data_IF_057321423785
#
_entry.id   IF_057321423785
#
_cell.length_a   1.000
_cell.length_b   1.000
_cell.length_c   1.000
_cell.angle_alpha   90.00
_cell.angle_beta   90.00
_cell.angle_gamma   90.00
#
_symmetry.space_group_name_H-M   'P 1'
#
loop_
_entity.id
_entity.type
_entity.pdbx_description
1 polymer ?
#
# COMPACT_ATOMS: atom_id res chain seq x y z
N UNK A 1 15.01 11.66 10.71
CA UNK A 1 15.05 10.90 9.81
C UNK A 1 14.14 9.46 10.29
N UNK A 2 15.08 9.26 12.20
CA UNK A 2 13.97 8.19 12.87
C UNK A 2 12.85 8.06 12.86
N UNK A 3 12.05 9.16 13.11
CA UNK A 3 10.50 9.51 13.28
C UNK A 3 9.95 8.96 11.82
N UNK A 4 10.23 9.69 10.94
CA UNK A 4 10.08 9.38 9.74
C UNK A 4 9.90 7.72 9.08
N UNK A 5 10.75 6.78 9.57
CA UNK A 5 11.14 5.78 9.26
C UNK A 5 10.11 4.72 9.99
N UNK A 6 9.97 5.42 11.07
CA UNK A 6 8.61 4.61 11.82
C UNK A 6 7.15 4.89 11.44
N UNK A 7 7.22 6.03 11.06
CA UNK A 7 5.70 6.65 10.92
C UNK A 7 4.83 5.56 9.37
N UNK A 8 5.97 6.16 8.60
CA UNK A 8 5.93 5.87 7.05
C UNK A 8 5.63 3.72 7.46
N UNK A 9 6.28 2.73 8.42
CA UNK A 9 6.03 1.40 8.77
C UNK A 9 4.75 1.92 9.41
N UNK A 10 4.08 2.61 10.52
CA UNK A 10 3.01 2.89 11.18
C UNK A 10 1.42 2.46 10.04
N UNK A 11 2.03 3.60 9.32
CA UNK A 11 0.95 4.00 7.92
C UNK A 11 0.65 2.71 7.42
N UNK A 12 2.05 1.86 6.67
CA UNK A 12 1.91 0.79 6.16
C UNK A 12 0.80 -0.33 6.43
N UNK A 13 1.85 -0.72 7.84
CA UNK A 13 0.95 -1.78 8.75
C UNK A 13 -0.72 -1.32 9.76
N UNK A 14 -0.63 0.02 9.71
CA UNK A 14 -2.23 0.25 9.52
C UNK A 14 -3.05 -0.28 7.80
N UNK A 15 -2.47 0.36 7.44
CA UNK A 15 -3.17 -0.06 5.64
C UNK A 15 -3.27 -1.73 5.31
N UNK A 16 -2.39 -2.21 5.56
CA UNK A 16 -2.21 -3.87 5.69
C UNK A 16 -3.62 -4.40 6.84
N UNK A 17 -3.55 -3.80 7.99
CA UNK A 17 -4.59 -4.11 8.86
C UNK A 17 -6.16 -3.84 8.36
N UNK A 18 -6.03 -2.93 7.87
CA UNK A 18 -7.42 -2.12 7.16
C UNK A 18 -7.63 -3.01 5.69
N UNK A 19 -6.78 -3.24 5.14
CA UNK A 19 -7.04 -4.44 4.11
C UNK A 19 -7.27 -5.99 3.98
N UNK A 20 -6.79 -6.20 5.31
CA UNK A 20 -7.01 -7.84 5.99
C UNK A 20 -8.52 -7.71 6.82
N UNK A 21 -8.90 -6.58 7.55
CA UNK A 21 -10.21 -6.18 8.26
C UNK A 21 -11.10 -5.86 7.03
N UNK A 22 -11.07 -5.36 6.04
CA UNK A 22 -12.10 -5.69 4.95
C UNK A 22 -12.06 -7.08 4.10
N UNK A 23 -11.10 -7.74 4.33
CA UNK A 23 -10.83 -9.03 3.11
C UNK A 23 -12.20 -9.78 3.73
N UNK A 24 -11.55 -9.84 4.99
CA UNK A 24 -12.59 -10.56 6.15
C UNK A 24 -14.25 -10.66 6.12
N UNK A 25 -14.50 -9.63 5.31
CA UNK A 25 -16.13 -9.15 5.02
C UNK A 25 -16.07 -7.55 5.81
N UNK A 26 -16.62 -6.42 5.02
CA UNK A 26 -17.44 -5.35 5.96
C UNK A 26 -17.93 -5.40 7.33
N UNK A 27 -17.56 -5.25 8.35
CA UNK A 27 -18.86 -5.23 9.58
C UNK A 27 -19.64 -4.11 9.24
N UNK A 28 -21.31 -4.50 9.34
CA UNK A 28 -22.72 -3.39 9.27
C UNK A 28 -22.89 -3.73 8.28
N UNK A 29 -23.97 -2.83 8.20
CA UNK A 29 -25.23 -2.97 6.87
C UNK A 29 -24.39 -2.53 5.21
N UNK A 30 -23.20 -2.43 5.28
CA UNK A 30 -22.11 -2.09 3.92
C UNK A 30 -22.07 -3.64 3.43
N UNK A 31 -21.94 -4.64 4.56
CA UNK A 31 -21.00 -5.86 4.73
C UNK A 31 -22.63 -6.71 3.67
N UNK A 32 -23.67 -6.61 4.48
CA UNK A 32 -25.17 -7.36 4.33
C UNK A 32 -25.65 -7.00 2.71
N UNK A 33 -24.72 -5.41 2.49
CA UNK A 33 -25.38 -4.86 0.82
C UNK A 33 -24.17 -5.34 0.35
N UNK A 34 -23.00 -5.55 0.02
CA UNK A 34 -21.97 -6.10 -0.63
C UNK A 34 -22.16 -7.35 -0.86
N UNK A 35 -22.98 -8.32 -0.18
CA UNK A 35 -23.78 -9.69 -0.25
C UNK A 35 -24.66 -9.72 -1.09
N UNK A 36 -25.41 -8.50 -0.38
CA UNK A 36 -26.92 -8.83 -1.07
C UNK A 36 -27.44 -8.28 -2.82
N UNK A 37 -26.22 -7.09 -2.99
CA UNK A 37 -26.55 -6.28 -3.88
C UNK A 37 -25.21 -6.50 -4.71
N UNK A 38 -23.99 -6.95 -4.95
CA UNK A 38 -22.62 -7.08 -5.49
C UNK A 38 -22.31 -6.27 -6.24
N UNK A 39 -23.13 -6.27 -7.40
CA UNK A 39 -23.21 -5.07 -8.44
C UNK A 39 -23.20 -3.56 -7.96
N UNK A 40 -24.25 -3.36 -6.88
CA UNK A 40 -24.91 -2.22 -7.01
C UNK A 40 -24.10 -1.29 -5.87
N UNK A 41 -23.06 -2.15 -4.72
CA UNK A 41 -21.97 -2.07 -4.28
C UNK A 41 -20.44 -1.41 -4.70
N UNK A 42 -20.06 -2.46 -5.83
CA UNK A 42 -19.50 -2.41 -7.03
C UNK A 42 -19.18 -0.93 -7.65
N UNK A 43 -20.88 -0.60 -8.26
CA UNK A 43 -21.03 0.63 -8.76
C UNK A 43 -21.25 2.05 -7.75
N UNK A 44 -21.29 1.68 -6.28
CA UNK A 44 -21.15 2.70 -5.34
C UNK A 44 -19.74 3.06 -4.85
N UNK A 45 -18.88 2.03 -4.67
CA UNK A 45 -17.34 2.05 -5.24
C UNK A 45 -16.63 2.82 -6.16
N UNK A 46 -17.47 2.65 -7.63
CA UNK A 46 -16.90 3.59 -8.60
C UNK A 46 -17.27 4.60 -8.82
N UNK A 47 -18.56 5.08 -8.11
CA UNK A 47 -18.88 6.56 -7.77
C UNK A 47 -17.99 7.07 -7.35
N UNK A 48 -17.77 6.55 -5.82
CA UNK A 48 -16.62 7.12 -4.91
C UNK A 48 -15.01 7.43 -5.49
N UNK A 49 -14.86 6.65 -5.99
CA UNK A 49 -13.43 6.42 -6.79
C UNK A 49 -13.75 7.65 -7.92
N UNK A 50 -14.44 8.01 -8.74
CA UNK A 50 -14.88 8.96 -9.46
C UNK A 50 -14.76 10.63 -8.76
N UNK A 51 -15.61 10.48 -7.70
CA UNK A 51 -15.32 11.67 -7.00
C UNK A 51 -14.07 12.14 -6.42
N UNK A 52 -13.27 10.96 -6.00
CA UNK A 52 -11.54 10.72 -5.68
C UNK A 52 -11.35 11.13 -6.42
N UNK A 53 -10.86 11.11 -8.08
CA UNK A 53 -10.89 11.39 -8.75
C UNK A 53 -10.73 12.53 -9.73
N UNK A 54 -11.93 13.33 -9.78
CA UNK A 54 -12.22 14.29 -9.70
C UNK A 54 -11.74 15.38 -9.05
N UNK A 55 -11.38 14.90 -7.70
CA UNK A 55 -10.98 16.32 -6.79
C UNK A 55 -9.60 16.06 -6.45
N UNK A 56 -8.77 15.22 -7.13
CA UNK A 56 -7.37 15.03 -7.36
C UNK A 56 -7.06 15.18 -8.70
N UNK A 57 -7.71 16.28 -9.37
CA UNK A 57 -7.22 16.95 -10.81
C UNK A 57 -6.42 15.06 -12.02
N UNK A 58 -7.46 14.25 -11.95
CA UNK A 58 -7.01 12.78 -12.09
C UNK A 58 -5.91 12.27 -11.75
N UNK A 59 -4.79 12.51 -10.80
CA UNK A 59 -3.59 11.76 -10.56
C UNK A 59 -3.80 10.30 -9.71
N UNK A 60 -5.48 10.45 -9.24
CA UNK A 60 -5.49 9.56 -8.18
C UNK A 60 -5.63 8.07 -9.26
N UNK A 61 -6.08 7.95 -10.04
CA UNK A 61 -6.51 6.81 -11.48
C UNK A 61 -5.20 6.29 -11.27
N UNK A 62 -5.79 4.91 -11.60
CA UNK A 62 -4.70 4.04 -12.06
C UNK A 62 -3.69 3.39 -10.31
N UNK A 63 -2.60 2.87 -11.15
CA UNK A 63 -1.71 1.94 -10.06
C UNK A 63 -1.03 3.36 -9.42
N UNK A 64 -0.73 4.44 -9.57
CA UNK A 64 -0.21 5.36 -9.21
C UNK A 64 1.41 5.45 -9.43
N UNK A 65 1.71 4.05 -10.33
CA UNK A 65 3.09 4.27 -10.41
C UNK A 65 4.02 5.43 -11.20
N UNK A 66 2.97 6.08 -12.08
CA UNK A 66 3.88 7.08 -13.43
C UNK A 66 4.16 8.11 -12.29
N UNK A 67 3.18 8.36 -11.36
CA UNK A 67 3.02 9.63 -10.54
C UNK A 67 4.37 9.32 -9.55
N UNK A 68 4.16 8.18 -8.98
CA UNK A 68 5.46 7.83 -7.80
C UNK A 68 6.59 8.10 -8.44
N UNK A 69 6.76 7.88 -9.55
CA UNK A 69 8.47 7.96 -10.47
C UNK A 69 8.64 9.70 -10.89
N UNK A 70 7.59 10.23 -10.56
CA UNK A 70 7.73 11.86 -11.18
C UNK A 70 7.85 12.53 -10.51
N UNK A 71 7.39 12.50 -9.18
CA UNK A 71 7.94 12.79 -7.84
C UNK A 71 9.70 11.75 -7.51
N UNK A 72 9.91 11.28 -8.03
CA UNK A 72 11.34 10.71 -7.63
C UNK A 72 12.32 11.62 -8.58
N UNK A 73 11.69 11.50 -10.70
CA UNK A 73 12.38 12.27 -11.12
C UNK A 73 12.33 14.29 -11.05
N UNK A 74 11.69 14.41 -9.96
CA UNK A 74 11.37 15.93 -9.74
C UNK A 74 10.67 16.54 -10.75
N UNK A 75 9.72 15.58 -11.77
CA UNK A 75 9.30 16.39 -12.79
C UNK A 75 7.80 16.89 -13.02
N UNK A 76 7.33 16.61 -11.79
CA UNK A 76 5.83 16.99 -11.48
C UNK A 76 6.07 17.16 -9.78
N UNK A 77 5.07 18.12 -9.49
CA UNK A 77 4.66 18.72 -8.09
C UNK A 77 3.29 17.96 -8.03
N UNK A 78 3.24 16.79 -7.53
CA UNK A 78 1.76 16.61 -7.47
C UNK A 78 0.91 17.87 -5.72
N UNK A 79 0.08 18.03 -5.96
CA UNK A 79 -0.69 17.97 -4.47
C UNK A 79 -0.71 17.63 -3.34
N UNK A 80 -0.27 18.52 -2.50
CA UNK A 80 0.00 17.61 -1.14
C UNK A 80 -0.92 16.57 -0.38
N UNK A 81 -2.37 16.11 -0.82
CA UNK A 81 -3.11 15.11 -0.45
C UNK A 81 -2.98 14.13 -1.28
N UNK A 82 -2.45 14.17 -2.31
CA UNK A 82 -2.01 13.12 -3.43
C UNK A 82 -1.71 11.54 -2.32
N UNK A 83 -1.14 11.60 -1.23
CA UNK A 83 -0.56 9.99 -0.67
C UNK A 83 -2.07 10.03 0.18
N UNK A 84 -2.69 10.98 0.57
CA UNK A 84 -4.10 10.39 1.10
C UNK A 84 -5.12 10.00 0.39
N UNK A 85 -5.34 11.00 -0.81
CA UNK A 85 -6.44 10.35 -1.82
C UNK A 85 -6.28 9.13 -2.66
N UNK A 86 -4.63 8.95 -2.64
CA UNK A 86 -4.89 7.38 -3.27
C UNK A 86 -4.71 6.05 -2.37
N UNK A 87 -4.48 6.86 -0.99
CA UNK A 87 -4.71 5.65 -0.31
C UNK A 87 -6.19 5.02 0.60
N UNK A 88 -7.26 5.97 0.41
CA UNK A 88 -8.47 6.09 0.27
C UNK A 88 -8.91 5.45 -1.54
N UNK A 89 -8.72 6.35 -1.96
CA UNK A 89 -8.79 5.19 -3.35
C UNK A 89 -8.62 3.32 -3.27
N UNK A 90 -7.06 3.40 -3.13
CA UNK A 90 -6.75 1.64 -3.12
C UNK A 90 -7.67 1.19 -2.24
N UNK A 91 -8.22 1.31 -0.75
CA UNK A 91 -9.06 0.58 0.05
C UNK A 91 -10.27 0.87 -0.76
N UNK A 92 -10.55 1.61 -1.09
CA UNK A 92 -12.24 1.77 -2.06
C UNK A 92 -12.51 0.48 -3.27
N UNK A 93 -11.83 0.84 -4.11
CA UNK A 93 -10.90 -0.07 -5.11
C UNK A 93 -10.74 -1.72 -4.48
N UNK A 94 -10.07 -1.91 -3.05
CA UNK A 94 -10.00 -2.96 -2.64
C UNK A 94 -11.50 -3.44 -2.30
N UNK A 95 -12.18 -2.49 -1.26
CA UNK A 95 -13.42 -3.34 -1.13
C UNK A 95 -14.05 -3.38 -1.98
N UNK A 96 -14.45 -3.19 -3.00
CA UNK A 96 -15.22 -3.32 -4.51
C UNK A 96 -15.01 -4.73 -4.85
N UNK A 97 -14.00 -5.49 -4.21
CA UNK A 97 -13.62 -7.04 -4.54
C UNK A 97 -13.19 -7.55 -5.74
N UNK A 98 -13.10 -6.15 -6.72
CA UNK A 98 -12.46 -6.44 -8.14
C UNK A 98 -11.10 -7.02 -7.79
N UNK A 99 -10.49 -8.08 -8.77
CA UNK A 99 -9.18 -8.32 -8.71
C UNK A 99 -7.68 -7.47 -9.14
N UNK A 100 -7.22 -6.95 -8.02
CA UNK A 100 -6.56 -6.30 -8.37
C UNK A 100 -5.22 -6.51 -7.27
N UNK A 101 -3.66 -5.84 -7.83
CA UNK A 101 -2.65 -6.04 -6.98
C UNK A 101 -2.76 -4.58 -6.24
N UNK A 102 -2.39 -5.02 -4.78
CA UNK A 102 -1.54 -4.16 -4.09
C UNK A 102 -0.38 -3.14 -3.96
N UNK A 103 0.30 -4.06 -4.96
CA UNK A 103 1.86 -3.67 -4.99
C UNK A 103 1.79 -2.30 -5.10
N UNK A 104 1.50 -1.89 -6.50
CA UNK A 104 1.69 -0.11 -6.99
C UNK A 104 1.41 0.70 -6.44
N UNK A 105 -0.12 0.66 -6.25
CA UNK A 105 -0.56 1.59 -5.19
C UNK A 105 -0.01 1.95 -4.00
N UNK A 106 0.39 0.43 -2.86
CA UNK A 106 0.84 0.97 -2.18
C UNK A 106 2.60 2.07 -2.44
N UNK A 107 3.38 1.46 -3.11
CA UNK A 107 4.14 2.35 -3.36
C UNK A 107 3.97 3.81 -3.82
N UNK A 108 2.74 4.09 -4.41
CA UNK A 108 2.23 5.35 -4.92
C UNK A 108 1.77 6.17 -3.71
N UNK A 109 1.28 5.33 -2.96
CA UNK A 109 0.73 6.25 -1.67
C UNK A 109 1.67 6.14 -0.68
N UNK A 110 2.77 5.47 -0.28
CA UNK A 110 4.43 5.92 0.32
C UNK A 110 4.79 7.35 -0.50
N UNK A 111 4.80 7.03 -1.67
CA UNK A 111 5.90 8.09 -2.43
C UNK A 111 5.34 9.36 -1.76
N UNK A 112 3.81 9.36 -2.15
CA UNK A 112 2.84 11.09 -1.99
C UNK A 112 3.00 11.09 -0.22
N UNK A 113 2.93 10.21 1.04
CA UNK A 113 3.50 10.74 2.24
C UNK A 113 4.78 10.65 2.08
N UNK A 114 5.25 10.92 1.28
CA UNK A 114 6.85 10.95 1.45
C UNK A 114 6.97 12.81 1.04
N UNK A 115 6.04 12.74 0.07
CA UNK A 115 6.14 14.50 -0.38
C UNK A 115 5.46 15.31 0.79
N UNK A 116 4.43 14.79 1.50
CA UNK A 116 3.93 15.33 2.89
C UNK A 116 5.25 15.88 3.75
N UNK A 117 5.94 14.77 4.18
CA UNK A 117 7.05 14.45 5.17
C UNK A 117 8.02 15.30 4.64
N UNK A 118 8.40 15.53 3.12
CA UNK A 118 9.50 16.26 3.10
C UNK A 118 9.33 17.94 3.01
N UNK A 119 7.74 18.46 3.41
CA UNK A 119 7.23 19.83 3.62
C UNK A 119 8.11 19.79 5.16
N UNK A 120 7.33 18.96 6.00
CA UNK A 120 7.64 19.13 6.83
C UNK A 120 9.53 19.35 7.94
N UNK A 121 10.39 18.70 6.20
CA UNK A 121 11.99 18.22 6.26
C UNK A 121 12.29 18.81 5.78
N UNK A 122 12.86 20.26 5.56
CA UNK A 122 13.01 21.18 4.45
C UNK A 122 14.50 20.82 4.51
N UNK A 123 15.70 20.92 5.27
CA UNK A 123 16.34 20.11 5.17
C UNK A 123 17.01 19.59 4.58
N UNK A 124 16.04 17.76 4.20
CA UNK A 124 16.53 16.94 3.61
C UNK A 124 16.17 16.79 2.56
N UNK A 125 17.00 16.34 1.31
CA UNK A 125 16.32 16.20 -0.02
C UNK A 125 15.15 15.70 -0.06
N UNK A 126 13.92 16.40 -1.19
CA UNK A 126 12.87 15.76 -1.45
C UNK A 126 12.91 14.50 -1.51
N UNK A 127 13.55 13.81 -2.95
CA UNK A 127 14.00 13.00 -3.66
C UNK A 127 14.55 11.73 -2.05
N UNK A 128 15.61 11.91 -1.11
CA UNK A 128 15.58 11.02 -0.50
C UNK A 128 14.64 10.73 0.63
N UNK A 129 14.12 11.68 0.84
CA UNK A 129 12.33 11.68 1.95
C UNK A 129 11.43 10.79 1.52
N UNK A 130 11.12 11.35 0.01
CA UNK A 130 10.47 10.19 -0.95
C UNK A 130 10.68 8.56 -0.80
N UNK A 131 11.94 8.43 -1.56
CA UNK A 131 12.23 7.03 -1.48
C UNK A 131 12.46 6.12 -0.05
N UNK A 132 12.61 6.98 1.04
CA UNK A 132 12.54 6.09 2.38
C UNK A 132 10.98 6.26 2.63
N UNK A 133 10.32 7.12 2.51
CA UNK A 133 8.95 6.72 2.86
C UNK A 133 8.07 5.52 1.60
N UNK A 134 8.77 5.68 0.50
CA UNK A 134 8.02 4.59 -0.40
C UNK A 134 8.31 3.38 -0.19
N UNK A 135 9.70 3.03 0.39
CA UNK A 135 10.21 1.93 0.75
C UNK A 135 9.64 1.54 2.50
N UNK A 136 9.73 2.39 3.24
CA UNK A 136 9.15 2.28 4.32
C UNK A 136 7.99 1.90 4.91
N UNK A 137 6.71 2.63 3.49
CA UNK A 137 5.10 1.77 3.24
C UNK A 137 5.38 0.70 3.43
N UNK A 138 6.05 0.62 2.04
CA UNK A 138 5.63 -0.90 1.33
C UNK A 138 6.23 -1.66 2.22
N UNK A 139 7.56 -1.61 2.81
CA UNK A 139 8.26 -2.77 3.98
C UNK A 139 7.21 -2.80 4.64
N UNK A 140 6.24 -2.22 5.33
CA UNK A 140 5.21 -1.93 6.41
C UNK A 140 4.26 -2.59 5.57
N UNK A 141 3.82 -2.43 4.43
CA UNK A 141 2.29 -3.32 3.92
C UNK A 141 2.51 -4.88 3.67
N UNK A 142 3.80 -5.02 3.26
CA UNK A 142 3.82 -6.40 2.95
C UNK A 142 4.81 -7.57 4.28
N UNK A 143 5.64 -6.71 4.59
CA UNK A 143 6.36 -7.40 5.73
C UNK A 143 7.62 -8.23 5.49
N UNK A 144 7.76 -7.59 4.10
CA UNK A 144 9.49 -8.48 3.65
C UNK A 144 10.22 -7.86 3.05
N UNK A 145 10.89 -7.17 4.00
CA UNK A 145 11.78 -6.09 4.13
C UNK A 145 12.98 -6.33 3.27
N UNK A 146 13.49 -7.67 3.07
CA UNK A 146 14.79 -7.75 1.92
C UNK A 146 13.89 -7.42 0.38
N UNK A 147 12.93 -7.86 -0.25
CA UNK A 147 11.94 -8.02 -1.16
C UNK A 147 11.86 -6.20 -1.25
N UNK A 148 11.08 -5.51 -0.38
CA UNK A 148 10.07 -4.06 -0.42
C UNK A 148 11.90 -3.18 -0.64
N UNK A 149 12.96 -3.29 -0.20
CA UNK A 149 14.46 -2.38 -0.70
C UNK A 149 14.87 -2.64 -1.54
N UNK A 150 15.03 -3.74 -2.28
CA UNK A 150 15.59 -4.30 -3.62
C UNK A 150 14.66 -3.76 -4.75
N UNK A 151 13.19 -4.04 -4.18
CA UNK A 151 12.30 -3.64 -5.71
C UNK A 151 12.59 -2.26 -5.52
N UNK A 152 12.31 -0.82 -4.59
CA UNK A 152 12.57 0.47 -4.63
C UNK A 152 13.80 0.42 -5.19
N UNK A 153 14.93 0.28 -5.20
CA UNK A 153 16.31 0.49 -5.56
C UNK A 153 16.56 0.24 -6.68
N UNK A 154 15.81 -1.07 -7.31
CA UNK A 154 15.79 -1.62 -8.60
C UNK A 154 15.16 -0.88 -9.78
N UNK A 155 13.65 -0.29 -8.88
CA UNK A 155 13.22 0.91 -9.79
C UNK A 155 13.73 2.38 -9.85
N UNK A 156 13.74 2.33 -9.04
CA UNK A 156 14.79 3.87 -9.26
C UNK A 156 16.56 4.22 -9.07
N UNK A 157 16.79 3.02 -9.91
CA UNK A 157 18.17 2.71 -10.04
C UNK A 157 19.07 3.44 -9.09
N UNK A 158 18.98 3.95 -7.91
CA UNK A 158 19.67 4.45 -6.72
C UNK A 158 20.25 3.56 -5.95
N UNK A 159 21.75 3.66 -6.45
CA UNK A 159 22.47 2.65 -5.55
C UNK A 159 22.93 2.90 -4.30
N UNK A 160 23.36 4.37 -4.31
CA UNK A 160 23.95 5.21 -3.58
C UNK A 160 23.24 5.35 -2.50
N UNK A 161 21.27 4.67 -2.41
CA UNK A 161 20.31 4.77 -1.13
C UNK A 161 20.20 3.32 -0.53
N UNK A 162 20.93 2.08 -1.31
CA UNK A 162 20.89 0.66 -0.48
C UNK A 162 20.89 0.98 0.79
N UNK A 163 21.36 1.51 1.49
CA UNK A 163 21.94 1.36 3.09
C UNK A 163 20.76 2.20 4.16
N UNK A 164 20.43 3.46 3.57
CA UNK A 164 18.93 3.89 4.15
C UNK A 164 18.03 3.03 3.34
N UNK A 165 17.44 2.59 2.66
CA UNK A 165 16.66 1.89 2.42
C UNK A 165 16.42 0.43 2.76
N UNK A 166 17.17 -0.29 3.32
CA UNK A 166 17.62 -1.41 4.15
C UNK A 166 17.00 -1.04 5.49
N UNK A 167 17.96 -0.15 5.85
CA UNK A 167 17.53 -0.25 7.48
C UNK A 167 16.39 1.02 7.42
N UNK A 168 15.20 1.47 6.68
CA UNK A 168 13.84 1.93 6.60
C UNK A 168 13.22 1.14 6.60
N UNK A 169 13.42 -0.17 5.64
CA UNK A 169 12.69 -0.95 5.59
C UNK A 169 12.93 -2.36 6.62
N UNK A 170 13.75 -2.73 7.68
CA UNK A 170 13.46 -3.04 8.82
C UNK A 170 12.72 -2.53 10.06
N UNK A 171 13.50 -1.23 10.29
CA UNK A 171 12.34 -0.40 10.91
C UNK A 171 11.07 -0.40 10.62
N UNK A 172 10.66 -0.17 9.77
CA UNK A 172 9.37 -0.25 8.89
C UNK A 172 8.51 -1.23 9.72
N UNK A 173 9.07 -2.45 9.04
CA UNK A 173 8.61 -3.88 9.49
C UNK A 173 8.47 -4.12 10.46
N UNK A 174 9.63 -4.08 11.57
CA UNK A 174 9.46 -4.36 12.68
C UNK A 174 8.21 -3.09 13.90
N UNK A 175 8.12 -2.29 13.33
CA UNK A 175 6.95 -1.45 13.61
C UNK A 175 5.62 -1.93 13.26
N UNK A 176 5.43 -1.95 11.71
CA UNK A 176 4.35 -2.27 11.30
C UNK A 176 4.03 -3.84 11.80
N UNK A 177 4.82 -4.61 12.46
CA UNK A 177 4.41 -5.76 13.14
C UNK A 177 3.68 -5.06 14.88
N UNK A 178 4.15 -4.16 15.11
CA UNK A 178 3.37 -3.41 16.60
C UNK A 178 1.65 -3.87 15.96
N UNK A 179 1.33 -3.10 14.86
CA UNK A 179 -0.21 -3.21 14.38
C UNK A 179 -0.72 -4.39 13.56
N UNK A 180 0.02 -4.33 12.71
CA UNK A 180 -0.66 -5.78 11.97
C UNK A 180 0.35 -7.20 12.42
N UNK A 181 0.32 -8.04 13.42
CA UNK A 181 1.44 -8.82 13.67
C UNK A 181 1.04 -10.17 12.02
N UNK A 182 0.38 -10.31 11.35
CA UNK A 182 0.65 -11.60 10.58
C UNK A 182 0.61 -10.40 9.41
N UNK A 183 1.51 -10.84 8.25
CA UNK A 183 1.94 -10.35 6.91
C UNK A 183 0.59 -10.30 5.89
N UNK A 184 0.35 -9.49 5.46
CA UNK A 184 -0.74 -9.31 4.43
C UNK A 184 -0.61 -10.54 3.45
N UNK A 185 -0.40 -10.69 2.81
CA UNK A 185 0.04 -11.72 1.41
C UNK A 185 -0.29 -13.01 2.25
N UNK A 186 0.47 -13.30 3.44
CA UNK A 186 0.27 -14.86 4.12
C UNK A 186 -1.10 -14.61 4.54
N UNK A 187 -1.70 -13.74 5.24
CA UNK A 187 -3.26 -13.85 5.48
C UNK A 187 -4.34 -13.94 4.71
N UNK A 188 -4.04 -12.99 3.09
CA UNK A 188 -4.83 -13.34 2.39
C UNK A 188 -4.56 -15.05 1.41
N UNK A 189 -3.42 -15.31 1.55
CA UNK A 189 -3.21 -16.99 1.25
C UNK A 189 -4.28 -17.87 1.70
N UNK A 190 -3.63 -17.89 3.18
CA UNK A 190 -4.59 -18.48 4.10
C UNK A 190 -6.40 -18.57 3.99
N UNK A 191 -6.37 -17.86 3.57
CA UNK A 191 -7.67 -17.76 3.27
C UNK A 191 -8.14 -18.35 2.05
N UNK A 192 -7.35 -18.36 0.72
CA UNK A 192 -7.91 -19.08 -0.14
C UNK A 192 -7.55 -20.37 -0.36
N UNK A 193 -7.12 -20.89 1.01
CA UNK A 193 -6.63 -22.23 0.80
C UNK A 193 -8.26 -23.02 2.35
N UNK A 194 -8.45 -21.96 2.41
CA UNK A 194 -10.11 -22.58 3.05
C UNK A 194 -10.52 -22.04 2.46
N UNK A 195 -10.74 -21.94 1.26
CA UNK A 195 -11.77 -21.55 0.11
C UNK A 195 -11.83 -23.07 -0.91
N UNK A 196 -10.83 -23.39 -1.33
CA UNK A 196 -10.14 -24.62 -2.13
C UNK A 196 -10.73 -25.85 -1.52
N UNK A 197 -10.73 -26.78 -2.26
CA UNK A 197 -11.18 -27.92 -1.71
C UNK A 197 -9.67 -28.65 -1.15
N UNK A 198 -9.90 -29.68 -0.08
CA UNK A 198 -8.88 -29.91 0.97
C UNK A 198 -7.85 -30.81 -0.35
N UNK A 199 -6.38 -30.19 0.69
CA UNK A 199 -4.78 -30.55 0.08
C UNK A 199 -5.11 -32.11 -0.45
N UNK A 200 -4.91 -32.87 -1.60
CA UNK A 200 -5.27 -33.99 -2.18
C UNK A 200 -3.72 -34.59 -1.15
N UNK A 201 -3.95 -35.45 0.05
CA UNK A 201 -3.03 -35.89 0.51
C UNK A 201 -1.80 -37.12 -0.22
N UNK A 202 -0.76 -36.48 -0.39
CA UNK A 202 0.17 -36.91 -1.38
C UNK A 202 0.93 -38.05 -0.34
N UNK A 203 0.43 -38.70 0.79
CA UNK A 203 1.44 -39.49 1.53
C UNK A 203 0.70 -41.28 1.50
N UNK A 204 -0.36 -41.30 -0.23
CA UNK A 204 -0.79 -42.50 -0.12
C UNK A 204 -0.64 -42.84 -1.53
N UNK A 205 0.63 -42.45 -2.13
CA UNK A 205 1.06 -43.05 -3.38
C UNK A 205 2.12 -43.97 -2.77
N UNK A 206 1.74 -45.78 -3.28
CA UNK A 206 2.31 -46.69 -2.90
C UNK A 206 3.90 -46.62 -3.79
#
# INVERSE_FOLDING_TARGET
MLPLRGACGLLGGLFARLLIAMSRGLPGRGGVLARAHPVAFAAGCGFVLALIGLASDSSTYGTGYAEARSLLEGSQQLPAGYGILKFLATLVSYASGIPGGVFAPSLAVGAGFGLNLAQIMPYAPVGAVVLLAMVGYFAGVVQAPITAFVIVMEMTDNHNMVLPLMATALIATAVSRLICPRPLYRTLAERFLLIGPPPKDTRSQP
#
